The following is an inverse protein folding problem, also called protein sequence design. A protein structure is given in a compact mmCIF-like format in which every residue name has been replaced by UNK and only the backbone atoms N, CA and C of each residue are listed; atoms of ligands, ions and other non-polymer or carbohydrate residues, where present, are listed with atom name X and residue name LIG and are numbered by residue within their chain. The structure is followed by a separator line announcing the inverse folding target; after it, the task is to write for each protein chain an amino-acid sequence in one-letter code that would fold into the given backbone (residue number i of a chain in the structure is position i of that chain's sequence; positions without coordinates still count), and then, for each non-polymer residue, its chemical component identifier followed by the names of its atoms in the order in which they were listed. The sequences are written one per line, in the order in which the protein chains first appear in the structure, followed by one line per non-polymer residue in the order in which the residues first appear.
data_IF_367933120500
#
_entry.id   IF_367933120500
#
_cell.length_a   1.000
_cell.length_b   1.000
_cell.length_c   1.000
_cell.angle_alpha   90.00
_cell.angle_beta   90.00
_cell.angle_gamma   90.00
#
_symmetry.space_group_name_H-M   'P 1'
#
loop_
_entity.id
_entity.type
_entity.pdbx_description
1 polymer ?
#
# COMPACT_ATOMS: atom_id res chain seq x y z
N UNK A 1 29.57 -8.67 74.20
CA UNK A 1 28.09 -8.51 74.25
C UNK A 1 27.56 -7.14 73.44
N UNK A 2 26.84 -7.45 72.45
CA UNK A 2 25.49 -7.46 72.46
C UNK A 2 25.13 -6.95 70.88
N UNK A 3 23.74 -7.66 70.42
CA UNK A 3 22.85 -8.76 70.38
C UNK A 3 22.19 -8.74 69.27
N UNK A 4 21.77 -10.13 68.51
CA UNK A 4 21.00 -10.28 67.64
C UNK A 4 19.49 -9.20 67.36
N UNK A 5 19.24 -8.72 65.85
CA UNK A 5 17.89 -8.99 65.43
C UNK A 5 17.72 -9.56 64.41
N UNK A 6 17.00 -10.25 63.78
CA UNK A 6 16.75 -11.08 62.39
C UNK A 6 15.58 -10.35 62.64
N UNK A 7 15.00 -9.84 60.99
CA UNK A 7 13.88 -9.70 60.87
C UNK A 7 13.48 -10.16 59.70
N UNK A 8 13.11 -11.12 59.03
CA UNK A 8 12.54 -11.74 57.91
C UNK A 8 11.63 -11.37 57.37
N UNK A 9 11.87 -10.16 56.67
CA UNK A 9 10.84 -9.63 55.65
C UNK A 9 10.29 -10.44 54.37
N UNK A 10 9.32 -11.21 54.35
CA UNK A 10 8.25 -11.89 54.26
C UNK A 10 7.27 -10.74 53.29
N UNK A 11 7.97 -10.57 52.01
CA UNK A 11 6.79 -10.15 51.21
C UNK A 11 6.79 -10.63 50.68
N UNK A 12 5.13 -10.78 49.89
CA UNK A 12 4.40 -11.93 48.94
C UNK A 12 4.54 -10.93 47.65
N UNK A 13 4.35 -12.19 46.54
CA UNK A 13 4.56 -11.80 45.18
C UNK A 13 3.34 -11.51 45.14
N UNK A 14 2.32 -10.14 44.52
CA UNK A 14 1.28 -10.06 44.01
C UNK A 14 1.08 -10.20 42.80
N UNK A 15 0.95 -11.48 42.29
CA UNK A 15 0.56 -11.87 40.82
C UNK A 15 -0.43 -11.00 40.81
N UNK A 16 0.06 -10.09 39.45
CA UNK A 16 -1.38 -9.29 39.00
C UNK A 16 -1.49 -10.32 37.64
N UNK A 17 -2.25 -10.63 38.18
CA UNK A 17 -3.52 -11.34 36.74
C UNK A 17 -3.64 -10.31 35.53
N UNK A 18 -2.78 -9.94 34.58
CA UNK A 18 -2.80 -9.37 33.79
C UNK A 18 -4.18 -9.93 32.86
N UNK A 19 -5.22 -10.10 32.96
CA UNK A 19 -6.08 -10.32 31.91
C UNK A 19 -5.97 -9.43 30.45
N UNK A 20 -5.15 -10.78 29.69
CA UNK A 20 -5.22 -10.23 28.22
C UNK A 20 -6.26 -9.99 27.74
N UNK A 21 -6.46 -8.86 27.20
CA UNK A 21 -7.37 -8.62 26.02
C UNK A 21 -7.93 -9.52 25.22
N UNK A 22 -8.62 -10.05 24.96
CA UNK A 22 -9.11 -11.44 24.03
C UNK A 22 -9.13 -10.23 22.85
N UNK A 23 -7.77 -10.24 21.88
CA UNK A 23 -8.31 -9.49 20.31
C UNK A 23 -8.59 -10.34 19.84
N UNK A 24 -10.11 -10.41 19.70
CA UNK A 24 -10.81 -10.55 18.45
C UNK A 24 -9.71 -10.53 16.80
N UNK A 25 -8.70 -11.72 16.70
CA UNK A 25 -7.90 -11.62 15.59
C UNK A 25 -9.10 -11.37 14.21
N UNK A 26 -9.40 -10.60 13.63
CA UNK A 26 -9.37 -10.26 12.84
C UNK A 26 -8.73 -10.92 11.10
N UNK A 27 -8.91 -11.86 11.65
CA UNK A 27 -8.13 -12.99 10.43
C UNK A 27 -8.54 -12.71 9.16
N UNK A 28 -8.14 -11.37 8.41
CA UNK A 28 -8.47 -11.34 7.24
C UNK A 28 -8.31 -12.74 6.29
N UNK A 29 -9.14 -13.35 5.31
CA UNK A 29 -8.57 -14.24 3.97
C UNK A 29 -7.99 -13.53 3.33
N UNK A 30 -7.18 -14.46 2.76
CA UNK A 30 -6.82 -14.35 1.30
C UNK A 30 -7.90 -14.16 -0.11
N UNK A 31 -8.24 -13.37 -0.54
CA UNK A 31 -9.32 -13.53 -1.51
C UNK A 31 -8.73 -13.89 -3.21
N UNK A 32 -7.62 -13.14 -3.19
CA UNK A 32 -6.46 -13.74 -4.59
C UNK A 32 -5.10 -13.27 -3.98
N UNK A 33 -4.77 -14.30 -4.48
CA UNK A 33 -3.09 -14.41 -4.49
C UNK A 33 -2.76 -14.41 -6.08
N UNK A 34 -2.11 -13.25 -6.60
CA UNK A 34 -1.73 -12.91 -7.74
C UNK A 34 -0.59 -13.90 -8.12
N UNK A 35 0.02 -14.64 -7.03
CA UNK A 35 1.39 -15.68 -7.14
C UNK A 35 0.91 -16.60 -8.09
N UNK A 36 -0.68 -17.16 -7.41
CA UNK A 36 -1.37 -18.10 -7.86
C UNK A 36 -2.18 -17.95 -9.27
N UNK A 37 -2.98 -16.79 -8.87
CA UNK A 37 -3.67 -16.11 -10.25
C UNK A 37 -3.69 -15.02 -10.28
N UNK A 38 -2.29 -14.58 -11.08
CA UNK A 38 -2.47 -13.20 -11.24
C UNK A 38 -3.44 -12.56 -12.54
N UNK A 39 -4.23 -13.62 -12.93
CA UNK A 39 -5.66 -12.44 -14.12
C UNK A 39 -6.54 -12.30 -13.45
N UNK A 40 -6.82 -12.63 -12.37
CA UNK A 40 -7.89 -12.14 -11.26
C UNK A 40 -7.55 -10.69 -10.66
N UNK A 41 -5.90 -9.90 -10.92
CA UNK A 41 -5.99 -8.60 -10.45
C UNK A 41 -6.11 -8.03 -11.54
N UNK A 42 -6.58 -6.48 -11.51
CA UNK A 42 -6.77 -5.94 -12.39
C UNK A 42 -5.69 -5.30 -12.85
N UNK A 43 -5.15 -4.88 -14.39
CA UNK A 43 -4.55 -4.06 -14.37
C UNK A 43 -4.11 -2.51 -14.21
N UNK A 44 -4.87 -1.86 -13.57
CA UNK A 44 -5.36 -0.78 -12.97
C UNK A 44 -4.80 -1.11 -11.81
N UNK A 45 -4.55 -1.77 -10.96
CA UNK A 45 -4.19 -2.22 -9.77
C UNK A 45 -2.87 -2.31 -9.95
N UNK A 46 -2.13 -3.03 -10.51
CA UNK A 46 -1.20 -3.37 -10.75
C UNK A 46 -0.32 -2.26 -11.20
N UNK A 47 -0.36 -1.54 -12.37
CA UNK A 47 0.32 -0.18 -12.42
C UNK A 47 0.01 0.88 -10.97
N UNK A 48 -0.83 0.97 -10.22
CA UNK A 48 -0.70 1.61 -9.25
C UNK A 48 0.19 1.48 -8.41
N UNK A 49 0.42 -0.45 -8.17
CA UNK A 49 1.38 -0.70 -7.23
C UNK A 49 2.76 -0.50 -7.77
N UNK A 50 3.16 -0.21 -9.27
CA UNK A 50 4.24 -0.20 -9.46
C UNK A 50 4.41 0.99 -9.57
N UNK A 51 4.05 1.77 -9.60
CA UNK A 51 3.96 3.14 -9.87
C UNK A 51 4.20 3.89 -8.19
N UNK A 52 3.73 3.33 -6.86
CA UNK A 52 3.48 3.74 -5.88
C UNK A 52 4.93 3.22 -5.26
N UNK A 53 5.61 2.11 -6.18
CA UNK A 53 6.99 1.27 -5.82
C UNK A 53 8.33 2.12 -6.55
N UNK A 54 7.81 2.65 -7.53
CA UNK A 54 9.26 3.64 -7.84
C UNK A 54 9.00 5.35 -7.59
N UNK A 55 7.97 5.71 -6.67
CA UNK A 55 7.37 6.65 -6.63
C UNK A 55 8.22 7.46 -6.30
N UNK A 56 8.71 8.71 -6.08
CA UNK A 56 9.91 9.30 -5.27
C UNK A 56 9.65 11.27 -5.10
N UNK A 57 10.45 11.45 -4.12
CA UNK A 57 10.48 12.97 -3.84
C UNK A 57 11.19 13.61 -5.06
N UNK A 58 10.78 15.15 -5.31
CA UNK A 58 11.26 16.40 -6.27
C UNK A 58 12.96 16.31 -6.23
N UNK A 59 13.32 15.67 -5.35
CA UNK A 59 14.91 15.78 -4.82
C UNK A 59 14.70 14.50 -3.96
N UNK A 60 15.19 13.37 -4.63
CA UNK A 60 15.38 11.80 -3.72
C UNK A 60 17.37 11.95 -3.55
N UNK A 61 17.13 11.50 -2.21
CA UNK A 61 18.51 10.88 -2.03
C UNK A 61 18.93 9.82 -2.80
N UNK A 62 20.60 9.91 -3.16
CA UNK A 62 21.19 8.91 -3.98
C UNK A 62 20.72 7.21 -3.41
N UNK A 63 20.31 6.96 -2.28
CA UNK A 63 19.81 5.65 -2.12
C UNK A 63 18.51 5.64 -2.37
N UNK A 64 17.47 6.32 -2.54
CA UNK A 64 16.24 6.39 -2.87
C UNK A 64 16.41 5.81 -4.44
N UNK A 65 17.23 7.01 -4.94
CA UNK A 65 17.08 7.05 -6.72
C UNK A 65 17.78 5.78 -6.97
N UNK A 66 19.01 4.80 -6.01
CA UNK A 66 19.94 3.72 -6.40
C UNK A 66 18.89 2.90 -6.29
N UNK A 67 17.55 2.51 -5.36
CA UNK A 67 16.48 1.94 -5.28
C UNK A 67 15.57 1.87 -6.38
N UNK A 68 15.20 2.82 -6.79
CA UNK A 68 14.78 3.35 -8.15
C UNK A 68 15.01 2.47 -9.45
N UNK A 69 16.20 2.34 -9.25
CA UNK A 69 17.21 2.38 -10.49
C UNK A 69 17.01 0.75 -10.71
N UNK A 70 17.39 0.05 -9.74
CA UNK A 70 17.72 -1.10 -9.57
C UNK A 70 16.09 -1.74 -9.79
N UNK A 71 15.23 -1.27 -9.45
CA UNK A 71 13.70 -1.66 -10.12
C UNK A 71 13.58 -1.32 -11.28
N UNK A 72 13.88 -0.34 -12.19
CA UNK A 72 13.59 -0.05 -13.62
C UNK A 72 14.50 -1.28 -14.18
N UNK A 73 15.41 -1.67 -14.06
CA UNK A 73 16.50 -2.28 -14.69
C UNK A 73 15.91 -3.75 -14.85
N UNK A 74 14.97 -4.02 -14.48
CA UNK A 74 14.24 -5.24 -14.92
C UNK A 74 13.52 -5.24 -16.11
N UNK A 75 13.32 -4.07 -16.12
CA UNK A 75 12.50 -3.94 -17.24
C UNK A 75 12.49 -3.43 -18.77
N UNK A 76 14.09 -3.36 -18.62
CA UNK A 76 14.77 -2.84 -19.75
C UNK A 76 14.40 -2.49 -21.03
N UNK A 77 13.95 -0.69 -19.91
CA UNK A 77 13.56 0.10 -21.01
C UNK A 77 14.75 0.85 -21.79
N UNK A 78 14.22 1.60 -22.75
CA UNK A 78 15.10 2.40 -23.68
C UNK A 78 15.82 3.77 -22.36
N UNK A 79 17.03 4.46 -23.26
CA UNK A 79 17.27 5.55 -22.16
C UNK A 79 16.10 6.62 -22.41
N UNK A 80 15.39 6.83 -23.40
CA UNK A 80 14.57 8.05 -23.37
C UNK A 80 13.26 7.47 -22.68
N UNK A 81 12.96 6.18 -22.75
CA UNK A 81 11.88 5.74 -22.06
C UNK A 81 11.74 5.72 -20.67
N UNK A 82 13.06 5.31 -20.14
CA UNK A 82 13.36 5.08 -18.53
C UNK A 82 13.62 6.71 -18.19
N UNK A 83 13.86 7.45 -18.74
CA UNK A 83 13.59 9.20 -18.76
C UNK A 83 12.69 9.48 -18.20
N UNK A 84 11.91 9.51 -19.31
CA UNK A 84 10.40 9.88 -19.48
C UNK A 84 9.33 8.91 -18.10
N UNK A 85 9.81 7.86 -17.89
CA UNK A 85 9.23 7.25 -17.01
C UNK A 85 9.64 7.51 -15.58
N UNK A 86 10.78 8.18 -15.29
CA UNK A 86 11.55 8.91 -14.10
C UNK A 86 11.05 10.24 -13.60
N UNK A 87 10.41 11.03 -14.91
CA UNK A 87 10.25 12.46 -15.11
C UNK A 87 9.08 12.06 -14.47
N UNK A 88 8.01 11.17 -15.09
CA UNK A 88 6.51 11.19 -15.08
C UNK A 88 5.66 10.91 -13.53
N UNK A 89 7.39 9.88 -12.89
CA UNK A 89 7.02 9.80 -10.77
C UNK A 89 7.76 11.00 -10.41
N UNK A 90 8.43 11.64 -10.69
CA UNK A 90 8.97 13.08 -10.02
C UNK A 90 8.48 13.48 -8.94
N UNK A 91 8.39 13.51 -8.24
CA UNK A 91 7.53 14.41 -6.87
C UNK A 91 6.34 13.24 -5.94
N UNK A 92 5.70 12.31 -7.19
CA UNK A 92 4.97 11.90 -6.59
C UNK A 92 4.55 11.55 -5.09
N UNK A 93 5.88 10.59 -4.78
CA UNK A 93 5.88 10.45 -3.38
C UNK A 93 5.64 11.92 -2.31
N UNK A 94 6.13 12.89 -2.78
CA UNK A 94 6.04 13.99 -1.58
C UNK A 94 4.14 14.53 -1.81
N UNK A 95 3.49 14.32 -3.11
CA UNK A 95 2.56 14.60 -2.98
C UNK A 95 1.78 13.50 -1.99
N UNK A 96 1.84 12.03 -2.24
CA UNK A 96 1.22 11.27 -1.71
C UNK A 96 1.34 11.17 -0.06
N UNK A 97 2.49 11.65 0.07
CA UNK A 97 2.81 11.61 1.65
C UNK A 97 1.95 12.76 2.27
N UNK A 98 1.87 14.07 1.54
CA UNK A 98 1.13 15.05 1.97
C UNK A 98 -0.79 14.73 1.72
N UNK A 99 -1.11 14.22 1.23
CA UNK A 99 -2.27 13.31 1.32
C UNK A 99 -2.50 12.57 2.18
N UNK A 100 -1.32 11.48 3.14
CA UNK A 100 -1.42 10.33 3.62
C UNK A 100 -1.43 11.69 5.05
N UNK A 101 -1.04 12.72 5.58
CA UNK A 101 -0.49 13.73 6.39
C UNK A 101 -1.98 14.18 6.32
N UNK A 102 -2.74 14.55 5.51
CA UNK A 102 -4.06 15.33 6.15
C UNK A 102 -5.41 14.12 5.74
N UNK A 103 -4.36 13.13 5.61
CA UNK A 103 -5.98 12.13 6.14
C UNK A 103 -5.52 11.60 7.45
N UNK A 104 -4.54 11.63 8.20
CA UNK A 104 -4.40 11.19 9.69
C UNK A 104 -5.02 12.21 10.41
N UNK A 105 -4.92 13.71 9.65
CA UNK A 105 -5.44 14.71 10.62
C UNK A 105 -7.21 14.61 10.35
N UNK A 106 -7.53 14.22 9.10
CA UNK A 106 -8.90 14.15 8.83
C UNK A 106 -9.64 12.74 9.90
N UNK A 107 -8.87 11.74 10.11
CA UNK A 107 -9.34 10.58 11.03
C UNK A 107 -9.22 11.14 12.20
N UNK A 108 -8.78 12.04 12.31
CA UNK A 108 -9.12 12.61 13.96
C UNK A 108 -10.04 13.54 14.41
N UNK A 109 -10.41 14.03 13.20
CA UNK A 109 -11.70 14.95 13.08
C UNK A 109 -12.78 14.39 13.56
N UNK A 110 -13.81 14.75 14.34
CA UNK A 110 -14.94 14.54 14.77
C UNK A 110 -15.82 15.24 14.05
N UNK A 111 -16.24 16.09 13.57
CA UNK A 111 -17.15 16.54 12.56
C UNK A 111 -17.38 15.87 11.40
N UNK A 112 -18.99 16.08 11.56
CA UNK A 112 -19.65 15.94 9.69
C UNK A 112 -18.90 16.03 8.76
N UNK A 113 -18.13 16.74 8.91
CA UNK A 113 -17.52 17.05 6.80
C UNK A 113 -16.42 15.52 6.89
N UNK A 114 -15.74 15.01 7.80
CA UNK A 114 -14.74 13.84 7.94
C UNK A 114 -14.93 13.13 6.85
N UNK A 115 -16.12 12.46 6.36
CA UNK A 115 -15.95 11.60 5.34
C UNK A 115 -16.00 12.15 3.40
N UNK A 116 -16.59 13.38 3.85
CA UNK A 116 -16.37 14.27 2.63
C UNK A 116 -14.98 14.76 2.46
N UNK A 117 -14.32 14.83 3.56
CA UNK A 117 -12.97 14.97 3.49
C UNK A 117 -11.91 13.98 3.13
N UNK A 118 -12.30 12.97 3.41
CA UNK A 118 -11.36 11.39 3.20
C UNK A 118 -11.19 11.35 1.73
N UNK A 119 -13.02 11.67 1.11
CA UNK A 119 -13.22 11.10 -0.06
C UNK A 119 -12.79 12.32 -1.12
N UNK A 120 -12.58 13.17 -0.91
CA UNK A 120 -11.69 14.37 -1.70
C UNK A 120 -10.37 13.93 -1.63
N UNK A 121 -9.80 13.58 -0.62
CA UNK A 121 -8.34 12.97 -0.02
C UNK A 121 -7.86 12.05 -1.22
N UNK A 122 -9.02 11.02 -1.16
CA UNK A 122 -8.91 9.83 -2.44
C UNK A 122 -8.78 10.23 -3.47
N UNK A 123 -9.99 10.72 -4.12
CA UNK A 123 -9.95 11.39 -5.27
C UNK A 123 -9.02 11.88 -6.02
N UNK A 124 -8.20 12.94 -4.90
CA UNK A 124 -6.88 13.95 -5.47
C UNK A 124 -5.84 12.44 -5.53
N UNK A 125 -5.23 11.91 -4.69
CA UNK A 125 -4.27 10.13 -4.87
C UNK A 125 -5.01 9.80 -5.62
N UNK A 126 -6.35 9.23 -6.38
CA UNK A 126 -6.57 8.86 -7.72
C UNK A 126 -5.91 9.18 -9.21
N UNK A 127 -6.51 10.76 -8.51
CA UNK A 127 -5.83 11.90 -9.72
C UNK A 127 -4.32 11.90 -10.18
N UNK A 128 -3.76 11.84 -9.10
CA UNK A 128 -2.18 11.84 -9.16
C UNK A 128 -1.98 10.84 -9.71
N UNK A 129 -2.10 9.89 -9.35
CA UNK A 129 -1.77 8.10 -10.20
C UNK A 129 -1.84 8.16 -11.43
N UNK A 130 -3.48 8.60 -11.62
CA UNK A 130 -4.28 8.69 -12.89
C UNK A 130 -3.01 9.54 -14.07
N UNK A 131 -2.76 10.77 -13.21
CA UNK A 131 -1.68 11.57 -14.29
C UNK A 131 -0.36 11.11 -14.37
N UNK A 132 0.45 10.58 -13.63
CA UNK A 132 1.37 9.47 -13.75
C UNK A 132 1.32 8.46 -15.42
N UNK A 133 0.32 7.77 -14.59
CA UNK A 133 0.05 6.84 -15.60
C UNK A 133 -0.48 7.69 -17.01
N UNK A 134 -1.16 8.16 -17.30
CA UNK A 134 -1.12 9.27 -18.47
C UNK A 134 -0.54 9.10 -19.13
N UNK A 135 0.96 9.74 -18.20
CA UNK A 135 2.26 10.10 -19.05
C UNK A 135 3.03 9.00 -19.44
N UNK A 136 3.04 7.60 -18.86
CA UNK A 136 2.98 6.80 -19.28
C UNK A 136 3.35 6.47 -20.42
N UNK A 137 1.91 6.57 -21.35
CA UNK A 137 1.22 6.57 -22.46
C UNK A 137 2.36 6.86 -23.83
N UNK A 138 3.46 8.10 -23.38
CA UNK A 138 3.77 8.70 -23.73
C UNK A 138 5.56 7.90 -24.03
N UNK A 139 5.93 6.76 -23.30
CA UNK A 139 6.77 5.85 -23.89
C UNK A 139 6.59 5.65 -25.19
N UNK A 140 7.74 4.79 -25.77
CA UNK A 140 7.45 4.46 -27.07
C UNK A 140 7.02 2.57 -26.90
N UNK A 141 6.37 2.84 -28.23
CA UNK A 141 5.31 1.10 -28.34
C UNK A 141 6.21 0.44 -27.51
N UNK A 142 7.42 0.07 -27.72
CA UNK A 142 8.49 -0.87 -27.53
C UNK A 142 8.76 -0.84 -25.78
N UNK A 143 8.73 0.68 -25.25
CA UNK A 143 8.48 0.71 -23.89
C UNK A 143 7.57 0.24 -23.56
N UNK A 144 6.30 0.76 -23.73
CA UNK A 144 4.95 0.36 -23.72
C UNK A 144 4.98 -1.41 -23.35
N UNK A 145 5.13 -1.70 -23.84
CA UNK A 145 5.28 -3.49 -24.44
C UNK A 145 5.53 -4.04 -23.75
N UNK A 146 7.26 -3.56 -23.13
CA UNK A 146 7.91 -3.96 -21.81
C UNK A 146 7.62 -3.71 -20.95
N UNK A 147 6.89 -2.26 -20.51
CA UNK A 147 6.54 -2.16 -19.46
C UNK A 147 5.21 -2.71 -18.85
N UNK A 148 4.20 -3.25 -20.01
CA UNK A 148 3.10 -4.11 -19.93
C UNK A 148 3.20 -5.57 -19.59
N UNK A 149 4.43 -6.11 -19.83
CA UNK A 149 4.98 -7.34 -19.50
C UNK A 149 5.54 -7.77 -18.01
N UNK A 150 6.41 -6.14 -17.67
CA UNK A 150 6.51 -6.85 -16.48
C UNK A 150 5.60 -6.37 -15.54
N UNK A 151 4.14 -5.75 -15.41
CA UNK A 151 3.39 -5.39 -14.96
C UNK A 151 2.62 -6.88 -14.64
N UNK A 152 2.46 -7.66 -15.84
CA UNK A 152 1.81 -8.62 -16.25
C UNK A 152 2.84 -9.97 -15.33
N UNK A 153 3.72 -10.38 -15.90
CA UNK A 153 4.84 -10.94 -15.50
C UNK A 153 5.59 -11.49 -13.55
N UNK A 154 5.58 -9.82 -13.26
CA UNK A 154 6.10 -9.84 -12.15
C UNK A 154 5.67 -8.94 -10.76
N UNK A 155 4.67 -8.00 -11.49
CA UNK A 155 3.85 -7.12 -10.23
C UNK A 155 2.82 -7.78 -9.53
N UNK A 156 1.79 -8.11 -10.92
CA UNK A 156 0.35 -8.87 -10.41
C UNK A 156 0.91 -10.13 -9.74
N UNK A 157 2.04 -10.54 -9.78
CA UNK A 157 2.42 -12.11 -9.19
C UNK A 157 2.65 -11.53 -7.92
N UNK A 158 3.14 -10.44 -7.07
CA UNK A 158 3.44 -9.83 -5.65
C UNK A 158 2.18 -9.59 -5.07
N UNK A 159 0.96 -8.99 -5.63
CA UNK A 159 -0.02 -8.14 -5.28
C UNK A 159 -0.82 -9.40 -4.39
N UNK A 160 -1.18 -9.70 -3.21
CA UNK A 160 -2.10 -10.25 -2.18
C UNK A 160 -3.30 -8.98 -2.12
N UNK A 161 -4.40 -9.58 -2.40
CA UNK A 161 -5.66 -8.77 -2.02
C UNK A 161 -6.51 -9.81 -1.29
N UNK A 162 -6.74 -9.21 0.08
CA UNK A 162 -7.22 -9.70 1.80
C UNK A 162 -8.44 -8.98 1.66
N UNK A 163 -9.29 -9.57 2.30
CA UNK A 163 -10.80 -9.76 2.55
C UNK A 163 -11.81 -10.38 3.37
N UNK A 164 -12.38 -9.35 3.68
CA UNK A 164 -13.61 -10.99 4.50
C UNK A 164 -14.22 -11.38 3.76
N UNK A 165 -13.94 -13.00 3.67
CA UNK A 165 -14.50 -13.41 3.24
C UNK A 165 -16.00 -13.78 3.32
N UNK A 166 -17.09 -12.95 4.10
CA UNK A 166 -18.56 -12.56 4.24
C UNK A 166 -18.65 -11.55 2.94
N UNK A 167 -17.83 -10.52 2.91
CA UNK A 167 -18.20 -9.87 1.66
C UNK A 167 -18.29 -9.98 0.18
N UNK A 168 -17.18 -11.45 0.20
CA UNK A 168 -17.01 -11.92 -1.16
C UNK A 168 -18.26 -12.78 -1.50
N UNK A 169 -19.02 -13.52 -0.97
CA UNK A 169 -19.79 -13.90 -0.72
C UNK A 169 -21.31 -13.04 -1.91
N UNK A 170 -21.30 -12.22 -1.14
CA UNK A 170 -22.78 -11.15 -1.20
C UNK A 170 -22.34 -10.42 -2.18
N UNK A 171 -21.48 -10.12 -2.96
CA UNK A 171 -21.27 -9.67 -4.38
C UNK A 171 -21.71 -10.29 -5.54
N UNK A 172 -21.59 -12.02 -5.49
CA UNK A 172 -22.23 -12.87 -6.56
C UNK A 172 -23.79 -12.95 -6.79
N UNK A 173 -24.31 -12.98 -5.56
CA UNK A 173 -25.78 -13.47 -5.86
C UNK A 173 -26.48 -11.97 -6.28
N UNK A 174 -26.22 -11.07 -6.24
CA UNK A 174 -26.67 -9.30 -6.20
C UNK A 174 -26.55 -9.60 -7.95
N UNK A 175 -26.01 -10.18 -8.77
CA UNK A 175 -26.34 -9.97 -10.28
C UNK A 175 -27.17 -10.60 -11.23
N UNK A 176 -28.13 -11.09 -10.68
CA UNK A 176 -28.88 -12.32 -11.17
C UNK A 176 -30.77 -12.13 -10.47
N UNK A 177 -31.34 -11.07 -11.40
CA UNK A 177 -32.59 -10.56 -11.37
C UNK A 177 -32.08 -9.76 -12.88
N UNK A 178 -32.63 -10.59 -13.79
CA UNK A 178 -32.99 -9.71 -14.82
C UNK A 178 -34.16 -10.73 -15.60
N UNK A 179 -35.36 -10.05 -16.28
CA UNK A 179 -36.07 -11.31 -16.78
C UNK A 179 -35.42 -11.20 -18.25
#
# INVERSE_FOLDING_TARGET
MTAWICFPLLLAPMARAYGQPAHSEHRLSVVVDGSRTPDRIPDELAYRHFILSIAERRNPSQEESRRRDIRLTDIRLSDPDQYLLIAAVQGLREELETIEEARKEALQDMSVTRDATLASLKAREDKAIAAVRSSLRLLSPDGQARLDEHIKTRVKKRIVILGDPQQSAGAVASGRTGP
#
